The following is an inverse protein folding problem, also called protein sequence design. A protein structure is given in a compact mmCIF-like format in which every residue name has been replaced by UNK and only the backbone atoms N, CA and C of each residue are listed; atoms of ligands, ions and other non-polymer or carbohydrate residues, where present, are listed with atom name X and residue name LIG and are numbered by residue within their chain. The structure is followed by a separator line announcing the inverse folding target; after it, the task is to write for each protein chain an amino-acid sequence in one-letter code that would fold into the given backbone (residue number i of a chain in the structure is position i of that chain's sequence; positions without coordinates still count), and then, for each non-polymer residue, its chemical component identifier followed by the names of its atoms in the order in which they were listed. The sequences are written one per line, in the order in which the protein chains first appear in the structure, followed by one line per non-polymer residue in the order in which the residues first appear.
data_IF_714775839461
#
_entry.id   IF_714775839461
#
_cell.length_a   1.000
_cell.length_b   1.000
_cell.length_c   1.000
_cell.angle_alpha   90.00
_cell.angle_beta   90.00
_cell.angle_gamma   90.00
#
_symmetry.space_group_name_H-M   'P 1'
#
loop_
_entity.id
_entity.type
_entity.pdbx_description
1 polymer ?
#
# COMPACT_ATOMS: atom_id res chain seq x y z
N UNK A 1 -30.26 5.56 -37.95
CA UNK A 1 -31.18 4.25 -36.57
C UNK A 1 -30.00 4.74 -35.97
N UNK A 2 -30.17 5.79 -35.48
CA UNK A 2 -29.45 6.33 -34.08
C UNK A 2 -30.42 5.92 -32.62
N UNK A 3 -29.68 4.77 -32.47
CA UNK A 3 -30.78 4.12 -30.73
C UNK A 3 -29.91 4.49 -29.99
N UNK A 4 -30.31 5.32 -29.19
CA UNK A 4 -30.12 5.78 -27.71
C UNK A 4 -29.01 5.66 -26.66
N UNK A 5 -27.81 6.33 -26.75
CA UNK A 5 -27.02 6.66 -25.82
C UNK A 5 -28.02 7.35 -24.54
N UNK A 6 -28.74 6.78 -23.65
CA UNK A 6 -28.88 7.62 -22.65
C UNK A 6 -28.13 6.56 -21.65
N UNK A 7 -27.48 7.15 -21.09
CA UNK A 7 -26.77 7.16 -19.82
C UNK A 7 -25.59 7.55 -19.69
N UNK A 8 -25.33 9.25 -19.90
CA UNK A 8 -24.14 9.66 -19.55
C UNK A 8 -23.26 8.95 -18.71
N UNK A 9 -22.48 8.54 -19.54
CA UNK A 9 -21.25 7.41 -18.81
C UNK A 9 -20.14 9.02 -18.70
N UNK A 10 -19.60 8.67 -17.08
CA UNK A 10 -18.48 9.72 -16.81
C UNK A 10 -16.92 9.24 -17.41
N UNK A 11 -16.49 10.26 -17.68
CA UNK A 11 -15.31 9.15 -18.69
C UNK A 11 -14.20 10.66 -18.08
N UNK A 12 -13.11 9.52 -17.14
CA UNK A 12 -12.09 9.93 -16.57
C UNK A 12 -10.66 10.68 -17.09
N UNK A 13 -10.29 11.36 -17.12
CA UNK A 13 -9.05 11.30 -17.68
C UNK A 13 -7.89 11.01 -15.70
N UNK A 14 -6.93 10.09 -16.04
CA UNK A 14 -6.21 10.23 -15.04
C UNK A 14 -5.29 10.64 -15.39
N UNK A 15 -4.78 11.59 -14.48
CA UNK A 15 -3.05 12.30 -14.65
C UNK A 15 -2.67 12.10 -13.74
N UNK A 16 -1.19 10.61 -14.01
CA UNK A 16 -0.25 10.67 -13.06
C UNK A 16 1.30 10.56 -13.44
N UNK A 17 2.24 10.78 -12.54
CA UNK A 17 3.84 10.34 -12.72
C UNK A 17 4.06 9.06 -12.63
N UNK A 18 2.91 8.59 -11.95
CA UNK A 18 3.20 6.60 -11.22
C UNK A 18 2.15 5.83 -12.00
N UNK A 19 3.06 5.39 -13.55
CA UNK A 19 2.42 4.43 -13.82
C UNK A 19 3.30 3.48 -14.32
N UNK A 20 3.15 2.01 -14.22
CA UNK A 20 3.79 1.10 -14.71
C UNK A 20 3.75 1.25 -16.17
N UNK A 21 5.14 0.94 -17.12
CA UNK A 21 6.35 -0.36 -16.24
C UNK A 21 6.94 0.06 -15.27
N UNK A 22 7.20 0.85 -15.02
CA UNK A 22 7.73 2.01 -14.00
C UNK A 22 7.48 1.04 -12.14
N UNK A 23 8.48 0.24 -12.06
CA UNK A 23 8.28 -0.45 -10.48
C UNK A 23 7.91 0.56 -9.46
N UNK A 24 6.83 0.31 -8.59
CA UNK A 24 6.72 1.09 -7.27
C UNK A 24 5.24 0.98 -6.80
N UNK A 25 5.11 0.86 -5.65
CA UNK A 25 3.24 0.84 -4.85
C UNK A 25 2.24 1.93 -5.31
N UNK A 26 2.78 3.22 -5.77
CA UNK A 26 2.12 4.44 -6.02
C UNK A 26 1.63 3.72 -7.72
N UNK A 27 2.50 3.45 -9.11
CA UNK A 27 2.70 2.95 -9.95
C UNK A 27 0.91 1.51 -9.78
N UNK A 28 1.89 0.60 -8.79
CA UNK A 28 0.70 -0.46 -8.60
C UNK A 28 -0.47 0.12 -8.06
N UNK A 29 -0.98 1.12 -7.22
CA UNK A 29 -2.24 1.62 -7.20
C UNK A 29 -2.73 2.25 -8.37
N UNK A 30 -2.37 3.06 -8.70
CA UNK A 30 -3.23 3.86 -9.69
C UNK A 30 -3.82 2.72 -10.69
N UNK A 31 -2.85 1.44 -11.06
CA UNK A 31 -2.74 0.68 -12.23
C UNK A 31 -4.13 -0.05 -11.54
N UNK A 32 -3.92 -0.56 -10.06
CA UNK A 32 -4.57 -1.75 -9.60
C UNK A 32 -6.45 -1.05 -10.00
N UNK A 33 -6.41 0.49 -9.59
CA UNK A 33 -7.92 1.33 -9.96
C UNK A 33 -8.31 1.11 -11.02
N UNK A 34 -7.37 1.59 -12.21
CA UNK A 34 -7.64 1.81 -13.72
C UNK A 34 -8.28 0.82 -13.91
N UNK A 35 -7.45 -0.44 -14.27
CA UNK A 35 -8.09 -1.56 -14.87
C UNK A 35 -9.15 -2.73 -14.15
N UNK A 36 -9.88 -1.54 -13.31
CA UNK A 36 -10.95 -2.13 -12.55
C UNK A 36 -12.31 -1.08 -12.60
N UNK A 37 -11.58 -0.28 -13.41
CA UNK A 37 -12.76 0.96 -13.92
C UNK A 37 -13.40 0.39 -15.52
N UNK A 38 -14.39 0.28 -15.84
CA UNK A 38 -15.09 0.04 -17.10
C UNK A 38 -13.77 0.79 -18.23
N UNK A 39 -13.76 -0.26 -19.43
CA UNK A 39 -12.86 -0.05 -20.02
C UNK A 39 -12.78 1.56 -20.80
N UNK A 40 -14.30 1.57 -20.77
CA UNK A 40 -14.82 3.07 -21.97
C UNK A 40 -14.84 4.16 -20.73
N UNK A 41 -14.28 4.29 -19.43
CA UNK A 41 -14.32 5.48 -18.71
C UNK A 41 -13.59 5.76 -18.45
N UNK A 42 -12.34 5.18 -18.46
CA UNK A 42 -10.94 5.80 -17.82
C UNK A 42 -9.91 6.20 -19.45
N UNK A 43 -9.14 7.47 -19.09
CA UNK A 43 -7.80 7.68 -20.41
C UNK A 43 -6.40 7.46 -19.37
N UNK A 44 -5.55 7.34 -19.01
CA UNK A 44 -4.40 7.46 -18.56
C UNK A 44 -3.83 8.25 -19.35
N UNK A 45 -3.20 9.62 -18.78
CA UNK A 45 -1.90 10.22 -19.07
C UNK A 45 -1.01 9.98 -18.24
N UNK A 46 0.59 9.87 -18.12
CA UNK A 46 1.55 9.14 -17.42
C UNK A 46 2.77 9.71 -18.74
N UNK A 47 3.66 9.65 -17.82
CA UNK A 47 5.30 9.99 -18.56
C UNK A 47 5.49 8.00 -19.39
N UNK A 48 7.09 8.73 -20.11
CA UNK A 48 7.39 7.76 -20.49
C UNK A 48 7.94 6.91 -20.01
N UNK A 49 7.85 5.61 -19.77
CA UNK A 49 8.93 4.77 -20.09
C UNK A 49 9.70 3.45 -20.15
N UNK A 50 10.82 3.11 -20.25
CA UNK A 50 11.38 1.96 -20.75
C UNK A 50 10.57 0.66 -21.13
N UNK A 51 9.80 0.06 -22.10
CA UNK A 51 8.91 -0.72 -22.06
C UNK A 51 7.53 -0.54 -22.10
N UNK A 52 7.16 0.90 -22.11
CA UNK A 52 5.61 1.39 -22.25
C UNK A 52 4.42 0.61 -22.99
N UNK A 53 5.60 0.74 -24.51
CA UNK A 53 4.49 0.65 -25.46
C UNK A 53 4.08 -1.14 -25.27
N UNK A 54 4.78 -1.69 -24.84
CA UNK A 54 4.14 -3.31 -24.76
C UNK A 54 3.67 -3.36 -23.71
N UNK A 55 3.49 -2.25 -22.43
CA UNK A 55 2.73 -2.39 -21.22
C UNK A 55 1.67 -2.08 -21.82
N UNK A 56 1.11 -0.91 -22.53
CA UNK A 56 -0.41 -0.21 -23.07
C UNK A 56 -0.61 -0.72 -23.84
N UNK A 57 0.12 -1.79 -24.85
CA UNK A 57 -0.61 -2.31 -25.91
C UNK A 57 -1.33 -3.52 -25.18
N UNK A 58 -0.92 -3.90 -23.56
CA UNK A 58 -1.78 -4.97 -23.55
C UNK A 58 -2.60 -4.39 -22.09
N UNK A 59 -3.09 -3.04 -22.27
CA UNK A 59 -4.17 -2.00 -21.71
C UNK A 59 -5.76 -2.31 -21.96
N UNK A 60 -6.29 -2.89 -21.47
CA UNK A 60 -8.09 -2.57 -22.23
C UNK A 60 -8.19 -1.14 -22.32
N UNK A 61 -7.67 -0.30 -21.60
CA UNK A 61 -8.38 1.33 -21.84
C UNK A 61 -6.92 1.49 -22.30
N UNK A 62 -7.00 2.93 -23.34
CA UNK A 62 -6.37 4.02 -23.27
C UNK A 62 -5.23 4.69 -22.63
N UNK A 63 -3.62 4.70 -22.72
CA UNK A 63 -2.77 4.97 -22.14
C UNK A 63 -2.19 6.00 -23.26
N UNK A 64 -2.15 7.24 -22.85
CA UNK A 64 -1.21 8.23 -23.35
C UNK A 64 0.46 8.51 -22.85
N UNK A 65 1.36 8.78 -23.44
CA UNK A 65 2.55 8.80 -22.58
C UNK A 65 2.64 10.07 -23.18
N UNK A 66 3.26 11.11 -22.17
CA UNK A 66 4.06 11.97 -22.20
C UNK A 66 5.77 11.65 -22.38
N UNK A 67 6.61 12.58 -23.47
CA UNK A 67 7.47 12.01 -24.08
C UNK A 67 8.82 12.25 -22.97
N UNK A 68 8.47 12.94 -21.46
CA UNK A 68 9.38 12.98 -20.49
C UNK A 68 9.70 11.90 -19.23
N UNK A 69 10.44 11.58 -18.86
CA UNK A 69 9.82 10.30 -17.83
C UNK A 69 9.61 10.76 -15.99
N UNK A 70 9.27 12.07 -16.40
CA UNK A 70 8.69 12.85 -15.64
C UNK A 70 7.82 13.94 -15.48
N UNK A 71 6.48 14.07 -15.56
CA UNK A 71 5.63 15.31 -15.50
C UNK A 71 5.76 16.43 -14.52
N UNK A 72 5.54 17.42 -14.91
CA UNK A 72 5.47 19.07 -14.10
C UNK A 72 4.39 19.54 -14.29
N UNK A 73 3.91 20.31 -13.40
CA UNK A 73 2.68 21.02 -13.76
C UNK A 73 3.18 22.48 -14.45
N UNK A 74 3.81 22.12 -15.98
CA UNK A 74 3.72 22.92 -17.28
C UNK A 74 2.72 23.60 -17.97
N UNK A 75 3.02 24.59 -18.69
CA UNK A 75 2.04 24.57 -19.92
C UNK A 75 1.83 23.91 -21.12
N UNK A 76 3.02 23.03 -21.62
CA UNK A 76 3.22 21.97 -22.59
C UNK A 76 2.00 21.14 -21.89
N UNK A 77 2.57 20.35 -20.31
CA UNK A 77 1.87 18.81 -19.96
C UNK A 77 0.02 19.52 -19.15
N UNK A 78 0.46 20.96 -19.39
CA UNK A 78 -1.25 21.44 -19.18
C UNK A 78 -1.84 21.00 -20.88
N UNK A 79 -1.07 21.87 -21.74
CA UNK A 79 -2.02 21.67 -23.20
C UNK A 79 -2.46 19.98 -23.53
N UNK A 80 -1.32 19.66 -23.27
CA UNK A 80 -1.46 17.62 -24.12
C UNK A 80 -2.61 16.93 -23.09
N UNK A 81 -2.66 17.22 -21.23
CA UNK A 81 -4.17 16.97 -20.84
C UNK A 81 -5.48 17.61 -21.52
N UNK A 82 -5.22 18.61 -21.67
CA UNK A 82 -6.32 19.14 -22.24
C UNK A 82 -6.82 18.90 -23.71
N UNK A 83 -6.00 18.20 -24.44
CA UNK A 83 -6.19 17.94 -25.89
C UNK A 83 -6.96 16.35 -25.52
N UNK A 84 -6.28 15.07 -24.52
CA UNK A 84 -6.38 14.51 -24.72
C UNK A 84 -8.06 14.37 -23.42
N UNK A 85 -8.51 15.67 -23.30
CA UNK A 85 -9.77 14.96 -22.09
C UNK A 85 -10.68 15.65 -23.23
N UNK A 86 -10.58 16.32 -23.98
CA UNK A 86 -11.53 17.22 -25.28
C UNK A 86 -11.58 16.07 -26.57
N UNK A 87 -10.52 15.09 -26.84
CA UNK A 87 -10.40 14.16 -27.77
C UNK A 87 -11.45 12.87 -27.32
N UNK A 88 -11.32 12.48 -25.98
CA UNK A 88 -11.10 11.71 -25.56
C UNK A 88 -12.87 11.37 -24.71
N UNK A 89 -13.10 13.18 -24.15
CA UNK A 89 -14.61 13.61 -23.85
C UNK A 89 -14.64 13.13 -22.79
N UNK A 90 -13.09 13.53 -21.60
CA UNK A 90 -13.48 13.34 -20.39
C UNK A 90 -14.13 14.63 -19.78
N UNK A 91 -14.99 14.70 -18.51
CA UNK A 91 -15.69 15.60 -17.90
C UNK A 91 -15.06 15.04 -16.68
N UNK A 92 -14.48 14.50 -16.04
CA UNK A 92 -13.60 14.25 -14.68
C UNK A 92 -12.17 13.68 -14.80
N UNK A 93 -11.69 14.53 -13.86
CA UNK A 93 -10.36 14.21 -13.82
C UNK A 93 -9.67 13.59 -12.43
N UNK A 94 -8.92 13.12 -12.44
CA UNK A 94 -8.20 11.98 -11.34
C UNK A 94 -6.52 12.25 -11.55
N UNK A 95 -6.14 13.14 -10.32
CA UNK A 95 -4.71 13.46 -9.95
C UNK A 95 -3.95 11.79 -9.39
N UNK A 96 -3.38 11.17 -9.92
CA UNK A 96 -3.58 9.39 -9.79
C UNK A 96 -1.92 10.08 -7.73
N UNK A 97 -1.64 11.10 -8.05
CA UNK A 97 -1.24 11.87 -6.91
C UNK A 97 -1.24 12.81 -6.87
N UNK A 98 -1.61 13.72 -5.56
CA UNK A 98 -1.79 14.95 -5.55
C UNK A 98 -1.13 16.27 -6.23
N UNK A 99 -0.03 15.82 -5.50
CA UNK A 99 1.34 16.90 -5.97
C UNK A 99 2.16 16.36 -6.63
N UNK A 100 2.67 16.86 -7.73
CA UNK A 100 3.28 17.99 -7.95
C UNK A 100 1.60 18.39 -9.00
N UNK A 101 0.86 16.92 -9.67
CA UNK A 101 0.31 17.84 -10.95
C UNK A 101 -1.26 18.12 -10.63
N UNK A 102 -1.63 17.91 -9.37
CA UNK A 102 -3.19 18.36 -8.86
C UNK A 102 -2.81 19.72 -9.22
N UNK A 103 -1.95 20.63 -9.31
CA UNK A 103 -1.77 22.06 -9.51
C UNK A 103 -2.15 22.34 -11.05
N UNK A 104 -2.60 21.70 -11.55
CA UNK A 104 -3.02 21.55 -13.25
C UNK A 104 -4.74 21.73 -13.05
N UNK A 105 -5.10 21.08 -12.03
CA UNK A 105 -6.31 21.12 -11.85
C UNK A 105 -7.40 22.38 -11.69
N UNK A 106 -7.03 23.66 -11.45
CA UNK A 106 -7.46 24.90 -11.71
C UNK A 106 -8.02 25.33 -13.43
N UNK A 107 -6.61 25.07 -13.97
CA UNK A 107 -7.05 25.06 -15.19
C UNK A 107 -7.34 24.07 -16.06
N UNK A 108 -7.41 23.42 -15.86
CA UNK A 108 -7.99 21.96 -16.48
C UNK A 108 -9.87 22.25 -16.16
N UNK A 109 -9.81 22.45 -15.01
CA UNK A 109 -11.25 22.23 -14.44
C UNK A 109 -11.92 23.14 -15.33
N UNK A 110 -11.95 24.43 -15.20
CA UNK A 110 -11.95 25.71 -15.88
C UNK A 110 -12.56 25.46 -17.31
N UNK A 111 -11.06 25.07 -17.96
CA UNK A 111 -11.03 25.16 -19.89
C UNK A 111 -11.63 23.96 -20.21
N UNK A 112 -12.02 22.89 -19.00
CA UNK A 112 -12.69 21.48 -20.39
C UNK A 112 -14.47 21.33 -19.33
N UNK A 113 -14.87 22.47 -18.41
CA UNK A 113 -15.94 22.31 -17.53
C UNK A 113 -16.08 21.12 -16.69
N UNK A 114 -15.06 20.92 -16.39
CA UNK A 114 -14.76 19.68 -15.48
C UNK A 114 -15.71 19.55 -14.13
N UNK A 115 -16.75 18.12 -14.73
CA UNK A 115 -17.96 18.01 -13.64
C UNK A 115 -17.15 17.80 -12.30
N UNK A 116 -16.11 16.92 -12.32
CA UNK A 116 -15.44 16.53 -10.88
C UNK A 116 -13.85 16.70 -11.04
N UNK A 117 -13.46 16.87 -9.80
CA UNK A 117 -11.52 16.38 -9.62
C UNK A 117 -11.56 16.30 -8.28
N UNK A 118 -10.60 14.75 -8.34
CA UNK A 118 -10.26 13.95 -7.62
C UNK A 118 -9.04 14.00 -7.45
N UNK A 119 -8.41 14.26 -6.33
CA UNK A 119 -6.87 13.73 -5.75
C UNK A 119 -6.47 12.69 -5.10
N UNK A 120 -5.67 11.77 -5.12
CA UNK A 120 -5.23 10.84 -4.43
C UNK A 120 -4.18 11.14 -3.61
N UNK A 121 -3.64 10.99 -2.28
CA UNK A 121 -2.59 10.92 -1.43
C UNK A 121 -1.85 9.77 -0.92
N UNK A 122 -0.88 9.50 -0.87
CA UNK A 122 0.06 8.47 -0.55
C UNK A 122 0.89 8.29 0.50
N UNK A 123 0.72 9.89 0.71
CA UNK A 123 1.44 10.01 2.37
C UNK A 123 2.89 10.78 2.20
N UNK A 124 3.18 10.63 1.34
CA UNK A 124 5.18 11.42 0.44
C UNK A 124 4.84 13.13 0.87
N UNK A 125 3.25 12.92 0.63
CA UNK A 125 3.14 14.65 0.63
C UNK A 125 3.25 15.54 1.95
N UNK A 126 3.45 14.38 3.12
CA UNK A 126 3.56 14.55 4.82
C UNK A 126 4.69 15.87 4.41
N UNK A 127 5.49 15.20 3.70
CA UNK A 127 6.59 16.21 3.41
C UNK A 127 6.86 17.24 2.92
N UNK A 128 5.54 17.62 1.95
CA UNK A 128 5.08 18.79 1.92
C UNK A 128 4.24 20.07 2.43
N UNK A 129 3.51 18.99 2.92
CA UNK A 129 2.49 20.01 4.25
C UNK A 129 3.49 20.30 5.38
N UNK A 130 4.75 19.91 5.84
CA UNK A 130 5.68 20.23 6.97
C UNK A 130 6.20 21.58 6.10
N UNK A 131 6.78 22.06 5.43
CA UNK A 131 7.38 22.77 4.57
C UNK A 131 5.92 24.11 4.13
N UNK A 132 6.46 25.24 4.69
CA UNK A 132 5.58 26.39 4.52
C UNK A 132 5.11 26.52 3.30
N UNK A 133 6.22 26.68 2.02
CA UNK A 133 6.05 27.13 0.62
C UNK A 133 5.26 25.89 0.18
N UNK A 134 5.46 25.03 0.18
CA UNK A 134 5.22 23.39 -0.37
C UNK A 134 3.87 23.00 0.35
N UNK A 135 3.36 23.44 1.53
CA UNK A 135 2.24 23.65 1.91
C UNK A 135 1.16 24.38 1.70
N UNK A 136 1.47 25.92 0.86
CA UNK A 136 0.68 26.43 0.19
C UNK A 136 0.26 26.65 -1.30
N UNK A 137 1.13 25.20 -1.56
CA UNK A 137 0.78 24.65 -3.51
C UNK A 137 -0.49 23.44 -2.98
N UNK A 138 0.01 22.30 -1.68
CA UNK A 138 -1.03 21.62 -1.51
C UNK A 138 -2.15 22.52 -0.96
N UNK A 139 -2.58 23.75 -0.37
CA UNK A 139 -3.90 24.17 -0.35
C UNK A 139 -4.38 25.16 -1.61
N UNK A 140 -3.10 25.61 -2.75
CA UNK A 140 -4.06 25.02 -3.89
C UNK A 140 -4.76 24.68 -4.79
N UNK A 141 -3.77 23.51 -4.68
CA UNK A 141 -4.74 21.47 -4.90
C UNK A 141 -6.10 21.55 -4.24
N UNK A 142 -5.70 21.64 -3.29
CA UNK A 142 -7.08 21.52 -2.66
C UNK A 142 -8.50 22.50 -2.76
N UNK A 143 -8.17 23.63 -2.99
CA UNK A 143 -9.05 24.88 -3.57
C UNK A 143 -9.81 24.59 -4.56
N UNK A 144 -9.46 23.45 -5.07
CA UNK A 144 -9.86 23.06 -7.19
C UNK A 144 -10.11 21.78 -7.23
N UNK A 145 -9.85 20.80 -5.83
CA UNK A 145 -10.23 19.87 -5.83
C UNK A 145 -11.31 19.24 -5.17
N UNK A 146 -12.18 18.03 -5.75
CA UNK A 146 -13.90 18.33 -4.96
C UNK A 146 -13.49 17.43 -3.86
N UNK A 147 -12.64 16.16 -4.31
CA UNK A 147 -12.30 15.19 -3.07
C UNK A 147 -10.62 14.92 -3.39
N UNK A 148 -9.95 15.04 -1.69
CA UNK A 148 -8.76 14.67 -1.59
C UNK A 148 -8.85 13.07 -1.10
N UNK A 149 -8.54 12.02 -1.31
CA UNK A 149 -8.64 10.79 -1.14
C UNK A 149 -7.12 10.33 0.18
N UNK A 150 -7.36 9.82 1.04
CA UNK A 150 -6.34 9.10 1.76
C UNK A 150 -5.83 7.57 2.33
N UNK A 151 -4.60 7.10 2.55
CA UNK A 151 -5.02 6.05 2.38
C UNK A 151 -4.94 5.49 4.31
N UNK A 152 -4.74 6.47 5.02
CA UNK A 152 -5.12 5.80 6.54
C UNK A 152 -5.39 7.15 7.33
N UNK A 153 -6.02 7.06 8.60
CA UNK A 153 -6.44 8.18 9.32
C UNK A 153 -5.30 9.09 9.86
N UNK A 154 -4.09 8.29 10.33
CA UNK A 154 -2.77 8.91 10.56
C UNK A 154 -2.67 10.21 8.85
N UNK A 155 -3.04 9.65 7.53
CA UNK A 155 -2.43 10.50 6.95
C UNK A 155 -3.23 11.35 6.45
N UNK A 156 -4.56 11.20 6.89
CA UNK A 156 -5.76 12.15 7.17
C UNK A 156 -5.41 13.40 7.88
N UNK A 157 -5.16 13.04 8.83
CA UNK A 157 -4.97 14.32 10.17
C UNK A 157 -3.63 14.76 9.72
N UNK A 158 -2.59 14.32 9.40
CA UNK A 158 -1.27 15.00 9.12
C UNK A 158 -1.67 16.02 7.30
N UNK A 159 -2.06 15.55 6.30
CA UNK A 159 -2.63 16.19 5.11
C UNK A 159 -3.94 16.98 4.76
N UNK A 160 -4.98 16.66 6.35
CA UNK A 160 -6.30 16.99 5.42
C UNK A 160 -5.88 18.83 6.03
N UNK A 161 -5.49 19.53 6.94
CA UNK A 161 -5.40 20.25 7.34
C UNK A 161 -4.15 21.15 6.17
N UNK A 162 -3.72 20.62 5.26
CA UNK A 162 -2.99 21.37 4.58
C UNK A 162 -3.50 21.60 3.00
N UNK A 163 -4.61 20.98 2.38
CA UNK A 163 -5.44 21.44 1.38
C UNK A 163 -6.64 21.84 1.77
N UNK A 164 -6.53 22.42 3.22
CA UNK A 164 -7.71 23.57 3.36
C UNK A 164 -9.16 23.31 3.53
N UNK A 165 -9.98 23.48 4.13
CA UNK A 165 -11.32 22.99 4.24
C UNK A 165 -12.44 22.76 2.71
N UNK A 166 -11.89 22.81 1.67
CA UNK A 166 -12.67 22.96 0.13
C UNK A 166 -13.03 21.87 -0.24
N UNK A 167 -12.02 20.72 0.08
CA UNK A 167 -12.15 19.36 -0.65
C UNK A 167 -12.75 18.69 0.73
N UNK A 168 -13.80 17.47 0.31
CA UNK A 168 -13.93 16.10 1.21
C UNK A 168 -13.21 15.37 0.75
N UNK A 169 -12.50 14.72 2.41
CA UNK A 169 -11.87 13.87 2.59
C UNK A 169 -12.46 12.17 3.11
N UNK A 170 -12.05 11.25 1.61
CA UNK A 170 -12.32 10.38 1.73
C UNK A 170 -11.49 9.45 2.05
N UNK A 171 -11.47 7.91 2.36
CA UNK A 171 -10.32 6.87 2.72
C UNK A 171 -10.79 5.79 1.20
N UNK A 172 -9.30 5.88 1.01
CA UNK A 172 -9.01 4.95 -0.05
C UNK A 172 -7.90 4.18 -0.41
N UNK A 173 -7.76 3.29 0.24
CA UNK A 173 -6.45 2.75 0.79
C UNK A 173 -6.22 1.70 -0.56
N UNK A 174 -4.70 1.02 -0.08
CA UNK A 174 -4.19 0.34 -1.64
C UNK A 174 -5.09 -1.54 -1.30
N UNK A 175 -5.58 -1.99 -1.88
CA UNK A 175 -6.38 -2.98 -1.76
C UNK A 175 -5.38 -4.33 -1.68
N UNK A 176 -6.10 -5.49 -1.49
CA UNK A 176 -5.32 -6.84 -1.93
C UNK A 176 -6.17 -7.70 -2.70
N UNK A 177 -5.18 -8.86 -2.91
CA UNK A 177 -6.40 -10.22 -4.02
C UNK A 177 -6.23 -11.48 -3.10
N UNK A 178 -7.18 -11.58 -2.16
CA UNK A 178 -7.32 -12.95 -1.46
C UNK A 178 -7.23 -14.25 -2.21
N UNK A 179 -7.48 -13.75 -3.19
CA UNK A 179 -7.31 -15.27 -4.70
C UNK A 179 -5.84 -15.74 -4.43
N UNK A 180 -4.52 -14.40 -4.10
CA UNK A 180 -3.95 -14.90 -4.46
C UNK A 180 -2.69 -15.25 -3.06
N UNK A 181 -3.38 -14.36 -2.25
CA UNK A 181 -3.07 -14.98 -0.85
C UNK A 181 -3.55 -15.34 0.05
N UNK A 182 -3.47 -17.47 -0.25
CA UNK A 182 -4.63 -18.25 0.07
C UNK A 182 -3.83 -18.56 1.73
N UNK A 183 -4.70 -19.48 2.27
CA UNK A 183 -4.50 -19.95 3.90
C UNK A 183 -3.01 -21.49 3.25
N UNK A 184 -2.18 -21.71 3.46
CA UNK A 184 -1.54 -22.88 3.73
C UNK A 184 -0.85 -22.94 2.08
N UNK A 185 -1.11 -22.43 1.05
CA UNK A 185 -0.63 -22.29 -0.53
C UNK A 185 0.88 -22.71 0.10
N UNK A 186 1.64 -23.38 -0.79
CA UNK A 186 3.51 -23.61 -1.13
C UNK A 186 3.39 -23.32 0.47
N UNK A 187 2.98 -24.03 1.52
CA UNK A 187 3.47 -24.17 2.63
C UNK A 187 4.52 -24.92 3.06
N UNK A 188 4.36 -26.33 2.67
CA UNK A 188 5.01 -27.51 3.19
C UNK A 188 6.61 -27.49 1.98
N UNK A 189 6.33 -26.47 0.83
CA UNK A 189 7.52 -26.81 0.27
C UNK A 189 8.09 -25.41 0.41
N UNK A 190 7.64 -24.37 1.16
CA UNK A 190 8.61 -23.05 1.62
C UNK A 190 9.49 -23.57 2.88
N UNK A 191 8.49 -24.76 3.58
CA UNK A 191 9.44 -24.72 4.48
C UNK A 191 10.15 -26.21 4.74
N UNK A 192 10.46 -26.81 3.41
CA UNK A 192 11.45 -27.64 3.55
C UNK A 192 12.35 -26.91 2.52
N UNK A 193 12.24 -25.28 1.73
CA UNK A 193 13.16 -24.75 1.61
C UNK A 193 13.82 -24.43 2.50
N UNK A 194 13.62 -23.34 3.16
CA UNK A 194 13.96 -23.30 4.22
C UNK A 194 14.74 -23.97 5.44
N UNK A 195 14.22 -25.36 5.50
CA UNK A 195 14.64 -26.20 6.66
C UNK A 195 14.09 -25.78 8.21
N UNK A 196 12.52 -24.94 7.63
CA UNK A 196 11.52 -24.67 9.31
C UNK A 196 11.04 -25.97 9.24
N UNK A 197 10.85 -27.41 8.47
CA UNK A 197 10.20 -28.30 9.18
C UNK A 197 8.64 -28.04 10.29
N UNK A 198 8.64 -28.34 10.96
CA UNK A 198 7.31 -28.72 11.70
C UNK A 198 7.57 -27.27 13.50
N UNK A 199 9.26 -26.83 13.17
CA UNK A 199 8.90 -25.44 13.95
C UNK A 199 7.76 -24.45 14.29
N UNK A 200 7.42 -23.79 14.98
CA UNK A 200 7.16 -22.50 15.13
C UNK A 200 7.95 -21.59 14.56
N UNK A 201 6.78 -20.69 13.63
CA UNK A 201 7.06 -19.96 12.35
C UNK A 201 6.80 -18.39 12.76
N UNK A 202 7.69 -17.42 13.06
CA UNK A 202 6.92 -16.03 12.82
C UNK A 202 7.67 -15.51 11.90
N UNK A 203 6.69 -15.33 11.02
CA UNK A 203 7.18 -14.61 9.38
C UNK A 203 7.12 -13.07 9.49
N UNK A 204 8.28 -12.19 8.86
CA UNK A 204 8.32 -10.71 8.56
C UNK A 204 8.53 -10.81 7.09
N UNK A 205 7.75 -9.57 6.48
CA UNK A 205 8.06 -9.55 5.03
C UNK A 205 7.94 -8.47 4.90
N UNK A 206 9.11 -7.78 4.76
CA UNK A 206 9.41 -6.28 4.77
C UNK A 206 10.48 -6.00 4.06
N UNK A 207 10.93 -4.51 3.53
CA UNK A 207 12.42 -4.32 3.23
C UNK A 207 13.20 -4.51 4.24
N UNK A 208 14.05 -5.10 4.21
CA UNK A 208 14.94 -4.76 5.68
C UNK A 208 15.92 -3.63 5.92
N UNK A 209 15.11 -2.54 7.09
CA UNK A 209 15.20 -1.52 6.85
C UNK A 209 14.73 -1.16 8.68
N UNK A 210 15.64 -0.35 9.20
CA UNK A 210 15.08 0.07 10.39
C UNK A 210 14.17 0.21 11.53
N UNK A 211 12.90 0.69 10.37
CA UNK A 211 11.79 1.20 11.08
C UNK A 211 10.74 -0.17 10.65
N UNK A 212 11.36 -1.29 10.50
CA UNK A 212 10.20 -2.32 10.03
C UNK A 212 10.16 -3.25 11.48
N UNK A 213 11.69 -2.87 12.08
CA UNK A 213 11.64 -3.53 13.27
C UNK A 213 11.60 -5.13 13.55
N UNK A 214 12.48 -5.71 12.81
CA UNK A 214 12.82 -6.76 12.10
C UNK A 214 14.08 -6.85 13.53
N UNK A 215 15.11 -5.72 13.90
CA UNK A 215 15.22 -6.02 15.30
C UNK A 215 15.35 -6.70 16.10
N UNK A 216 13.97 -6.11 16.40
CA UNK A 216 13.01 -6.34 17.84
C UNK A 216 12.62 -7.61 17.78
N UNK A 217 12.48 -8.18 16.54
CA UNK A 217 11.76 -9.96 16.18
C UNK A 217 13.34 -10.46 16.46
N UNK A 218 14.62 -9.80 16.09
CA UNK A 218 15.65 -10.82 16.62
C UNK A 218 16.19 -10.98 18.10
N UNK A 219 15.76 -9.80 18.92
CA UNK A 219 16.13 -9.76 20.31
C UNK A 219 14.95 -9.88 20.85
N UNK A 220 14.02 -10.19 20.69
CA UNK A 220 12.59 -10.87 21.09
C UNK A 220 12.66 -12.37 21.30
N UNK A 221 13.73 -13.21 19.99
CA UNK A 221 13.70 -14.69 19.94
C UNK A 221 14.29 -15.19 20.65
N UNK A 222 15.46 -15.37 21.67
CA UNK A 222 15.77 -15.49 22.47
C UNK A 222 14.70 -16.16 23.54
N UNK A 223 14.09 -15.53 24.17
CA UNK A 223 13.01 -15.29 24.88
C UNK A 223 11.69 -15.83 24.68
N UNK A 224 11.10 -15.88 22.93
CA UNK A 224 10.21 -16.26 22.72
C UNK A 224 10.43 -18.15 22.89
N UNK A 225 11.77 -18.42 22.19
CA UNK A 225 12.63 -19.45 22.30
C UNK A 225 12.78 -20.61 23.60
N UNK A 226 12.27 -19.58 24.50
CA UNK A 226 12.28 -20.17 26.05
C UNK A 226 11.17 -20.48 26.52
N UNK A 227 10.19 -19.44 25.83
CA UNK A 227 8.54 -19.93 25.77
C UNK A 227 7.88 -20.79 24.94
N UNK A 228 8.78 -21.36 23.53
CA UNK A 228 8.27 -21.89 22.91
C UNK A 228 9.09 -22.15 22.02
N UNK A 229 9.61 -23.57 22.86
CA UNK A 229 11.07 -24.30 21.91
C UNK A 229 10.69 -24.21 20.59
N UNK A 230 11.52 -24.38 19.95
CA UNK A 230 12.07 -24.38 18.37
C UNK A 230 11.47 -23.40 17.42
N UNK A 231 11.43 -21.97 18.12
CA UNK A 231 10.39 -20.73 17.39
C UNK A 231 11.57 -20.40 16.69
N UNK A 232 11.27 -20.17 15.10
CA UNK A 232 12.51 -19.58 14.07
C UNK A 232 11.58 -19.10 13.42
N UNK A 233 12.47 -17.58 13.30
CA UNK A 233 12.29 -16.37 12.22
C UNK A 233 12.74 -16.29 10.99
N UNK A 234 11.63 -15.65 9.56
CA UNK A 234 11.53 -16.04 8.73
C UNK A 234 11.91 -15.01 8.39
N UNK A 235 12.73 -14.25 8.27
CA UNK A 235 12.55 -12.90 7.23
C UNK A 235 12.85 -12.85 6.04
N UNK A 236 12.16 -12.40 5.53
CA UNK A 236 11.62 -12.20 3.26
C UNK A 236 12.06 -10.51 3.19
N UNK A 237 12.45 -10.35 2.52
CA UNK A 237 13.03 -9.26 1.64
C UNK A 237 14.02 -8.96 1.84
N UNK A 238 15.08 -8.09 1.04
CA UNK A 238 16.25 -7.38 0.65
C UNK A 238 16.24 -5.64 1.57
N UNK A 239 17.31 -5.45 1.91
CA UNK A 239 17.54 -4.01 2.10
C UNK A 239 19.29 -3.74 2.77
N UNK A 240 19.20 -2.45 3.04
CA UNK A 240 20.43 -2.20 3.58
C UNK A 240 20.88 -2.94 4.92
N UNK A 241 19.99 -2.58 5.56
CA UNK A 241 19.92 -3.21 7.47
C UNK A 241 20.07 -4.33 7.31
N UNK A 242 20.14 -5.49 6.12
CA UNK A 242 20.78 -6.79 6.24
C UNK A 242 21.78 -7.44 7.13
N UNK A 243 23.10 -7.02 6.72
CA UNK A 243 24.32 -7.20 7.58
C UNK A 243 23.95 -6.67 9.32
N UNK A 244 23.25 -5.69 9.79
CA UNK A 244 23.32 -5.70 11.08
C UNK A 244 22.74 -6.65 11.62
N UNK A 245 21.01 -6.49 10.91
CA UNK A 245 20.44 -7.60 12.06
C UNK A 245 21.61 -9.58 11.96
N UNK A 246 21.86 -9.37 10.38
CA UNK A 246 22.94 -10.50 11.00
C UNK A 246 23.82 -10.58 12.06
N UNK A 247 24.54 -9.40 12.38
CA UNK A 247 25.17 -9.35 13.37
C UNK A 247 24.72 -9.45 14.71
N UNK A 248 23.68 -8.89 14.90
CA UNK A 248 22.07 -9.03 16.33
C UNK A 248 22.37 -9.95 16.16
N UNK A 249 21.73 -11.17 15.46
CA UNK A 249 21.55 -12.78 15.32
C UNK A 249 22.74 -13.36 16.30
N UNK A 250 23.36 -13.07 15.76
CA UNK A 250 24.54 -13.68 16.00
C UNK A 250 25.00 -13.37 17.93
N UNK A 251 24.97 -11.99 18.14
CA UNK A 251 25.15 -11.76 19.80
C UNK A 251 23.96 -11.82 20.41
N UNK A 252 22.97 -12.30 19.96
CA UNK A 252 21.68 -12.88 20.19
C UNK A 252 21.49 -14.66 20.67
N UNK A 253 23.08 -15.45 19.93
CA UNK A 253 23.26 -16.78 19.94
C UNK A 253 21.67 -17.20 18.97
N UNK A 254 21.01 -16.46 18.03
CA UNK A 254 19.85 -17.19 17.71
C UNK A 254 20.08 -17.28 15.99
N UNK A 255 21.58 -17.09 15.40
CA UNK A 255 21.60 -17.11 14.46
C UNK A 255 21.35 -18.29 13.70
N UNK A 256 20.97 -19.57 13.98
CA UNK A 256 20.77 -20.65 13.65
C UNK A 256 19.10 -20.69 13.77
N UNK A 257 18.64 -19.85 13.70
CA UNK A 257 17.13 -19.93 13.78
C UNK A 257 16.61 -18.49 13.53
N UNK A 258 16.63 -17.72 12.33
CA UNK A 258 16.88 -16.74 11.94
C UNK A 258 17.13 -17.01 10.50
N UNK A 259 16.06 -17.08 9.79
CA UNK A 259 16.39 -17.63 8.34
C UNK A 259 15.88 -15.63 7.39
N UNK A 260 17.08 -15.95 6.30
CA UNK A 260 16.81 -14.60 5.53
C UNK A 260 16.60 -14.55 4.46
N UNK A 261 15.90 -14.93 3.63
CA UNK A 261 15.63 -15.20 1.91
C UNK A 261 16.27 -14.42 1.49
N UNK A 262 16.23 -13.04 1.55
CA UNK A 262 16.22 -12.21 0.47
C UNK A 262 15.08 -11.46 -0.15
N UNK A 263 15.85 -10.56 -1.42
CA UNK A 263 14.42 -10.53 -2.15
C UNK A 263 13.75 -11.92 -2.91
N UNK A 264 12.73 -11.78 -3.05
CA UNK A 264 11.53 -13.17 -3.82
C UNK A 264 11.06 -12.49 -4.45
N UNK A 265 10.69 -13.45 -6.07
CA UNK A 265 9.70 -12.76 -6.88
C UNK A 265 8.41 -12.63 -5.98
N UNK A 266 7.78 -11.98 -6.61
CA UNK A 266 6.43 -11.11 -6.11
C UNK A 266 4.92 -12.53 -6.12
N UNK A 267 5.17 -13.29 -7.23
CA UNK A 267 4.63 -14.67 -7.44
C UNK A 267 4.72 -15.62 -6.10
N UNK A 268 5.81 -15.39 -5.68
CA UNK A 268 6.20 -16.78 -4.71
C UNK A 268 6.06 -15.80 -3.21
N UNK A 269 5.80 -14.40 -3.10
CA UNK A 269 5.21 -13.99 -1.55
C UNK A 269 4.35 -14.70 -1.26
N UNK A 270 3.07 -15.84 -1.72
CA UNK A 270 2.47 -15.94 -1.04
C UNK A 270 2.55 -16.91 0.36
N UNK A 271 3.67 -17.81 -0.77
CA UNK A 271 4.22 -19.29 0.06
C UNK A 271 5.07 -19.16 0.80
N UNK A 272 5.77 -17.70 0.91
CA UNK A 272 6.32 -17.17 1.99
C UNK A 272 5.13 -16.92 3.59
N UNK A 273 4.16 -16.28 3.24
CA UNK A 273 3.05 -16.01 4.04
C UNK A 273 2.38 -17.10 4.80
N UNK A 274 2.52 -18.36 3.48
CA UNK A 274 1.79 -19.06 3.81
C UNK A 274 2.76 -20.26 5.15
N UNK A 275 4.31 -20.32 5.06
CA UNK A 275 5.06 -20.48 5.29
C UNK A 275 5.42 -20.25 7.23
N UNK A 276 4.32 -19.11 7.62
CA UNK A 276 4.40 -18.51 8.64
C UNK A 276 3.48 -19.52 9.82
N UNK A 277 3.65 -19.16 11.01
CA UNK A 277 1.91 -19.57 12.06
C UNK A 277 1.51 -17.83 12.57
N UNK A 278 2.78 -17.06 12.69
CA UNK A 278 2.03 -15.75 12.90
C UNK A 278 2.94 -14.96 12.22
N UNK A 279 2.31 -13.71 11.87
CA UNK A 279 3.26 -12.66 11.37
C UNK A 279 3.47 -11.21 12.17
N UNK A 280 4.55 -11.60 11.99
CA UNK A 280 4.89 -10.01 12.73
C UNK A 280 5.74 -8.93 12.23
N UNK A 281 5.58 -7.74 12.16
CA UNK A 281 6.64 -6.18 11.89
C UNK A 281 6.18 -5.35 12.72
N UNK A 282 6.88 -5.63 13.86
CA UNK A 282 6.77 -4.39 14.82
C UNK A 282 7.40 -3.28 14.28
N UNK A 283 6.75 -2.35 13.41
CA UNK A 283 7.26 -1.24 12.76
C UNK A 283 7.06 0.11 13.84
N UNK A 284 8.38 1.04 13.72
CA UNK A 284 7.92 1.75 15.09
C UNK A 284 8.27 3.24 13.85
N UNK A 285 7.88 4.67 14.24
CA UNK A 285 8.53 5.95 14.08
C UNK A 285 9.51 6.21 14.05
N UNK A 286 10.52 6.71 13.34
CA UNK A 286 11.46 7.44 13.52
C UNK A 286 12.02 8.72 13.01
N UNK A 287 13.03 9.24 13.41
CA UNK A 287 13.56 10.67 13.07
C UNK A 287 12.18 11.94 13.40
N UNK A 288 11.87 11.55 14.70
CA UNK A 288 10.71 12.53 14.71
C UNK A 288 9.27 12.12 13.87
N UNK A 289 9.12 11.27 13.73
CA UNK A 289 7.98 10.70 12.58
C UNK A 289 7.92 11.07 11.14
N UNK A 290 9.51 11.38 10.73
CA UNK A 290 9.43 11.73 9.70
C UNK A 290 9.98 10.45 8.22
N UNK A 291 9.99 8.90 9.12
CA UNK A 291 10.35 7.68 8.65
C UNK A 291 8.98 6.89 9.45
N UNK A 292 7.79 6.70 8.87
CA UNK A 292 6.86 6.35 9.48
C UNK A 292 6.17 5.15 8.70
N UNK A 293 5.30 4.32 8.76
CA UNK A 293 4.60 3.07 8.11
C UNK A 293 3.70 3.87 7.17
N UNK A 294 3.55 3.67 6.18
CA UNK A 294 2.05 4.08 5.21
C UNK A 294 1.00 3.75 6.18
N UNK A 295 0.39 2.61 5.71
CA UNK A 295 -0.61 1.78 5.32
C UNK A 295 -0.13 0.32 6.45
N UNK A 296 1.13 -0.35 5.74
CA UNK A 296 1.57 -1.94 5.62
C UNK A 296 0.72 -2.96 5.12
N UNK A 297 0.59 -2.85 3.38
CA UNK A 297 -0.19 -3.38 2.82
C UNK A 297 0.39 -5.12 3.39
N UNK A 298 1.36 -5.40 3.32
CA UNK A 298 1.86 -6.42 4.04
C UNK A 298 1.22 -7.37 5.46
N UNK A 299 0.00 -6.54 6.29
CA UNK A 299 -0.04 -6.89 7.40
C UNK A 299 -1.65 -7.77 6.70
N UNK A 300 -2.04 -6.96 5.40
CA UNK A 300 -3.19 -7.17 4.78
C UNK A 300 -2.90 -8.51 3.77
N UNK A 301 -2.02 -8.32 3.59
CA UNK A 301 -1.54 -10.15 2.87
C UNK A 301 -1.13 -11.00 3.75
N UNK A 302 -0.44 -11.01 4.55
CA UNK A 302 -0.66 -11.52 6.42
C UNK A 302 -2.04 -11.83 6.17
N UNK A 303 -3.21 -10.77 6.57
CA UNK A 303 -4.38 -11.87 7.34
C UNK A 303 -5.37 -12.03 6.10
N UNK A 304 -4.92 -11.37 4.41
CA UNK A 304 -5.68 -12.95 3.24
C UNK A 304 -4.90 -14.14 3.93
N UNK A 305 -3.82 -14.26 3.75
CA UNK A 305 -3.07 -15.77 4.13
C UNK A 305 -3.92 -16.40 5.83
N UNK A 306 -4.44 -15.90 6.14
CA UNK A 306 -5.52 -16.29 7.67
C UNK A 306 -4.21 -16.69 8.47
N UNK A 307 -3.05 -15.53 8.77
CA UNK A 307 -2.41 -15.53 9.54
C UNK A 307 -3.06 -14.43 10.79
N UNK A 308 -2.74 -14.70 12.39
CA UNK A 308 -2.51 -13.51 12.94
C UNK A 308 -1.67 -13.04 12.66
N UNK A 309 -2.11 -11.21 13.15
CA UNK A 309 -1.16 -10.15 12.63
C UNK A 309 -0.27 -9.75 14.26
N UNK A 310 0.85 -9.37 14.27
CA UNK A 310 1.48 -8.55 15.45
C UNK A 310 2.31 -7.04 14.54
N UNK A 311 1.22 -5.56 14.68
CA UNK A 311 1.68 -4.40 13.87
C UNK A 311 2.51 -3.79 14.81
N UNK A 312 2.83 -2.90 14.68
CA UNK A 312 4.06 -2.21 15.29
C UNK A 312 3.43 -0.58 15.52
N UNK A 313 2.92 -0.20 16.01
CA UNK A 313 2.22 1.40 16.59
C UNK A 313 3.15 2.28 15.38
N UNK A 314 2.86 2.42 14.58
CA UNK A 314 3.96 3.22 13.59
C UNK A 314 2.83 3.88 12.47
N UNK A 315 2.61 5.45 12.01
CA UNK A 315 2.17 6.03 11.08
C UNK A 315 0.52 5.04 11.36
N UNK A 316 0.21 4.87 9.73
CA UNK A 316 -1.18 4.25 9.15
C UNK A 316 -0.91 2.52 9.57
N UNK A 317 0.14 2.04 9.87
CA UNK A 317 -0.12 0.42 10.61
C UNK A 317 -1.18 0.13 11.20
N UNK A 318 -1.73 0.97 12.43
CA UNK A 318 -2.62 0.72 13.38
C UNK A 318 -4.23 -0.06 12.07
N UNK A 319 -4.17 1.37 11.55
CA UNK A 319 -5.22 0.89 10.40
C UNK A 319 -5.49 -0.48 9.74
N UNK A 320 -4.43 -0.99 9.64
CA UNK A 320 -4.26 -2.49 9.03
C UNK A 320 -4.47 -3.40 9.55
N UNK A 321 -5.12 -3.13 10.61
CA UNK A 321 -5.02 -4.47 12.22
C UNK A 321 -6.49 -4.27 12.94
N UNK A 322 -7.71 -4.79 12.87
CA UNK A 322 -8.45 -4.57 13.87
C UNK A 322 -8.16 -5.48 15.45
N UNK A 323 -7.69 -4.22 16.41
CA UNK A 323 -6.40 -4.87 17.47
C UNK A 323 -7.64 -5.69 18.43
N UNK A 324 -6.97 -6.73 18.88
CA UNK A 324 -7.67 -7.91 19.75
C UNK A 324 -8.54 -9.01 18.75
N UNK A 325 -8.88 -8.61 17.49
CA UNK A 325 -9.74 -9.22 16.30
C UNK A 325 -9.03 -9.74 15.04
N UNK A 326 -8.43 -8.98 14.38
CA UNK A 326 -7.52 -9.73 13.47
C UNK A 326 -6.23 -9.73 13.40
N UNK A 327 -5.34 -9.01 15.16
CA UNK A 327 -4.31 -9.22 14.95
C UNK A 327 -3.96 -8.28 15.94
N UNK A 328 -2.44 -8.02 16.94
CA UNK A 328 -1.96 -7.18 17.98
C UNK A 328 -1.57 -5.81 17.75
N UNK A 329 -1.90 -4.78 18.13
CA UNK A 329 -0.85 -3.44 17.95
C UNK A 329 -0.15 -3.53 19.23
N UNK A 330 1.22 -3.52 18.61
CA UNK A 330 2.04 -3.60 20.00
C UNK A 330 2.88 -1.65 19.86
N UNK A 331 3.52 -1.41 20.82
CA UNK A 331 4.90 -0.16 20.95
C UNK A 331 5.98 -1.16 19.87
N UNK A 332 6.53 -1.19 19.05
CA UNK A 332 7.80 -1.96 17.93
C UNK A 332 8.60 -1.50 19.32
N UNK A 333 9.11 -0.35 20.18
CA UNK A 333 10.36 -0.32 20.83
C UNK A 333 9.93 -1.15 22.25
N UNK A 334 9.45 -1.46 22.48
CA UNK A 334 9.21 -2.26 23.80
C UNK A 334 8.93 -4.07 23.65
N UNK A 335 10.42 -4.88 23.30
CA UNK A 335 10.85 -6.12 23.25
C UNK A 335 9.72 -6.92 24.20
N UNK A 336 8.99 -6.30 25.70
CA UNK A 336 8.07 -6.90 26.34
C UNK A 336 6.85 -7.43 25.98
N UNK A 337 6.01 -6.31 25.58
CA UNK A 337 5.31 -6.35 24.69
C UNK A 337 4.79 -7.04 23.25
N UNK A 338 6.16 -7.01 22.79
CA UNK A 338 5.93 -7.63 21.44
C UNK A 338 6.61 -9.78 21.66
N UNK A 339 7.38 -9.45 23.22
CA UNK A 339 7.32 -11.23 23.53
C UNK A 339 5.97 -11.58 23.62
N UNK A 340 5.00 -10.85 24.59
CA UNK A 340 4.27 -11.60 25.05
C UNK A 340 2.78 -11.68 24.17
N UNK A 341 3.33 -10.45 22.96
CA UNK A 341 1.62 -11.10 21.86
C UNK A 341 2.50 -12.18 20.71
N UNK A 342 3.10 -11.84 20.07
CA UNK A 342 3.57 -13.49 19.58
C UNK A 342 3.58 -14.93 20.22
N UNK A 343 4.57 -14.37 21.35
CA UNK A 343 4.65 -15.90 22.64
C UNK A 343 3.08 -16.51 22.64
N UNK A 344 1.94 -15.59 22.91
CA UNK A 344 0.59 -15.79 23.22
C UNK A 344 0.26 -16.40 22.10
N UNK A 345 -0.05 -16.11 20.72
CA UNK A 345 -0.48 -16.33 19.73
C UNK A 345 0.36 -17.92 19.03
N UNK A 346 1.36 -17.61 19.57
CA UNK A 346 2.26 -19.51 19.48
C UNK A 346 1.98 -20.57 20.08
N UNK A 347 1.76 -20.13 21.74
CA UNK A 347 1.35 -21.05 22.72
C UNK A 347 -0.42 -20.92 22.48
N UNK A 348 -1.20 -20.58 21.93
CA UNK A 348 -2.60 -21.02 21.53
C UNK A 348 -2.96 -20.71 20.24
N UNK A 349 -2.80 -21.98 19.22
CA UNK A 349 -2.86 -22.10 18.04
C UNK A 349 -4.55 -21.84 17.69
N UNK A 350 -5.57 -21.81 18.65
CA UNK A 350 -7.03 -22.07 18.61
C UNK A 350 -7.46 -20.51 18.36
N UNK A 351 -6.46 -19.75 19.50
CA UNK A 351 -6.50 -17.98 19.27
C UNK A 351 -6.19 -17.44 17.93
N UNK A 352 -4.57 -17.98 17.99
CA UNK A 352 -4.04 -17.48 16.51
C UNK A 352 -4.93 -17.90 15.19
N UNK A 353 -5.39 -19.16 14.98
CA UNK A 353 -6.75 -19.70 14.19
C UNK A 353 -7.83 -18.61 14.03
N UNK A 354 -8.50 -18.45 14.85
CA UNK A 354 -9.50 -17.64 15.31
C UNK A 354 -9.87 -16.22 14.52
N UNK A 355 -8.05 -15.64 15.13
CA UNK A 355 -8.15 -14.34 14.41
C UNK A 355 -7.42 -14.15 13.56
N UNK A 356 -6.52 -14.94 12.69
CA UNK A 356 -6.68 -15.06 11.53
C UNK A 356 -7.41 -15.49 10.63
N UNK A 357 -8.51 -16.20 10.60
CA UNK A 357 -9.76 -16.56 9.96
C UNK A 357 -11.10 -14.99 10.04
N UNK A 358 -11.12 -14.45 10.97
CA UNK A 358 -11.26 -12.96 11.38
C UNK A 358 -10.47 -11.85 10.35
N UNK A 359 -9.15 -12.48 10.09
CA UNK A 359 -8.39 -11.60 9.43
C UNK A 359 -8.81 -11.10 7.70
N UNK A 360 -8.92 -12.64 7.50
CA UNK A 360 -9.31 -13.01 6.01
C UNK A 360 -10.72 -12.72 5.81
N UNK A 361 -11.57 -12.98 6.47
CA UNK A 361 -12.53 -12.16 6.51
C UNK A 361 -13.28 -11.08 6.61
N UNK A 362 -12.20 -10.04 6.89
CA UNK A 362 -12.30 -8.60 6.87
C UNK A 362 -11.67 -7.78 5.80
N UNK A 363 -10.65 -8.93 5.38
CA UNK A 363 -9.70 -8.36 4.22
C UNK A 363 -10.68 -8.73 3.08
N UNK A 364 -11.55 -9.91 2.92
CA UNK A 364 -12.35 -10.30 2.17
C UNK A 364 -13.44 -9.45 1.58
N UNK A 365 -14.02 -8.78 2.93
CA UNK A 365 -15.23 -7.77 3.14
C UNK A 365 -14.68 -5.91 2.51
N UNK A 366 -13.54 -5.81 3.34
CA UNK A 366 -12.95 -4.30 2.76
C UNK A 366 -12.09 -4.09 1.97
N UNK A 367 -11.00 -4.86 1.94
CA UNK A 367 -9.91 -4.73 1.31
C UNK A 367 -9.51 -5.52 -0.14
N UNK A 368 -10.44 -5.83 -0.64
CA UNK A 368 -10.43 -6.41 -1.47
C UNK A 368 -10.47 -5.17 -3.00
N UNK A 369 -9.65 -5.26 -3.89
CA UNK A 369 -9.60 -4.34 -5.12
C UNK A 369 -10.63 -3.74 -5.87
N UNK A 370 -11.55 -4.66 -6.08
CA UNK A 370 -12.65 -4.30 -6.38
C UNK A 370 -13.82 -4.01 -6.07
N UNK A 371 -13.78 -4.08 -4.58
CA UNK A 371 -14.70 -3.10 -3.28
C UNK A 371 -14.13 -1.67 -3.40
N UNK A 372 -12.76 -1.75 -3.06
CA UNK A 372 -12.48 -0.44 -3.47
C UNK A 372 -12.05 0.56 -4.86
N UNK A 373 -12.21 -0.27 -5.96
CA UNK A 373 -12.38 0.27 -7.24
C UNK A 373 -13.90 0.49 -7.12
N UNK A 374 -15.21 0.13 -6.80
CA UNK A 374 -16.53 0.40 -6.39
C UNK A 374 -16.41 1.50 -5.51
N UNK A 375 -15.83 2.17 -5.06
CA UNK A 375 -15.31 3.47 -3.78
C UNK A 375 -15.05 4.40 -4.85
N UNK A 376 -13.97 4.18 -5.74
CA UNK A 376 -13.43 5.26 -6.33
C UNK A 376 -14.66 5.65 -7.14
N UNK A 377 -14.92 4.64 -8.19
CA UNK A 377 -16.13 5.18 -9.16
C UNK A 377 -16.99 5.54 -8.14
N UNK A 378 -17.47 5.53 -7.64
CA UNK A 378 -18.75 6.22 -6.33
C UNK A 378 -18.24 7.39 -6.47
N UNK A 379 -17.44 7.85 -5.92
CA UNK A 379 -15.95 9.42 -5.61
C UNK A 379 -15.82 9.89 -6.72
N UNK A 380 -15.79 9.47 -8.17
CA UNK A 380 -15.65 9.72 -9.24
C UNK A 380 -16.83 10.58 -9.92
N UNK A 381 -18.07 9.93 -9.76
CA UNK A 381 -19.71 9.73 -10.14
C UNK A 381 -20.31 10.80 -9.46
N UNK A 382 -20.00 10.88 -8.27
CA UNK A 382 -21.01 11.95 -7.11
C UNK A 382 -20.58 13.35 -7.54
#
# INVERSE_FOLDING_TARGET
MEAMREHGGVRVLAVTNDFPPRPGGIQAYVHNFASRLPDDEIVVYAPAWRGAAEFDAAQRFPVVRHPTSLMLPTPDVFRRAREIARSEKCDTLWFGAAAPLGLLGAWLRRDLDARRVLASTHGHEVGWAALPGARQLLRRIGATTDVITYLTDYTRGRLGPAFGPHPDLARLPSGVDPSLFRPGEGRDETRRRYGLGSRPVVVCVSRLVPRKGQDMLIRALPALRRRIPGTALLLVGGGPYRQELTRLARENDVAKHVVFTGSVPWAELPAHYAAGDVFAMPCRNRRAGLEVEGLGIVFLEASATGLPVVAGRSGGAPDAVLDQRTGVVVDGRDPRALIRAVGDLLADPNRARSMGTAGRAWVELRWRWDVLASDLRDLLLA
#
